data_IF_550919169523
#
_entry.id   IF_550919169523
#
_cell.length_a   1.000
_cell.length_b   1.000
_cell.length_c   1.000
_cell.angle_alpha   90.00
_cell.angle_beta   90.00
_cell.angle_gamma   90.00
#
_symmetry.space_group_name_H-M   'P 1'
#
loop_
_entity.id
_entity.type
_entity.pdbx_description
1 polymer ?
#
# COMPACT_ATOMS: atom_id res chain seq x y z
N UNK A 1 19.15 -0.14 -9.95
CA UNK A 1 19.36 -0.59 -11.28
C UNK A 1 18.83 0.13 -12.65
N UNK A 2 17.19 0.38 -12.66
CA UNK A 2 16.65 1.26 -13.39
C UNK A 2 16.78 2.86 -13.84
N UNK A 3 17.17 3.31 -12.42
CA UNK A 3 17.69 4.82 -12.56
C UNK A 3 19.12 4.98 -12.68
N UNK A 4 19.83 4.09 -12.24
CA UNK A 4 21.55 3.52 -12.66
C UNK A 4 21.93 3.58 -14.58
N UNK A 5 20.90 2.91 -15.06
CA UNK A 5 20.91 2.97 -16.58
C UNK A 5 20.48 3.55 -17.04
N UNK A 6 19.75 4.47 -16.37
CA UNK A 6 19.18 6.10 -17.40
C UNK A 6 17.72 5.37 -18.02
N UNK A 7 17.11 3.98 -17.66
CA UNK A 7 15.47 3.87 -18.21
C UNK A 7 14.70 4.37 -17.76
N UNK A 8 14.70 5.27 -16.44
CA UNK A 8 14.14 5.53 -15.63
C UNK A 8 14.46 6.68 -14.49
N UNK A 9 13.77 7.95 -14.26
CA UNK A 9 14.68 8.77 -12.86
C UNK A 9 13.35 8.48 -11.89
N UNK A 10 13.95 9.19 -10.15
CA UNK A 10 12.76 9.61 -9.53
C UNK A 10 11.68 10.52 -9.55
N UNK A 11 11.69 10.87 -10.62
CA UNK A 11 10.62 11.65 -11.32
C UNK A 11 9.48 10.94 -12.41
N UNK A 12 9.61 9.96 -12.72
CA UNK A 12 8.94 9.00 -13.49
C UNK A 12 8.65 7.31 -12.91
N UNK A 13 9.42 7.18 -12.10
CA UNK A 13 9.36 5.73 -11.25
C UNK A 13 8.49 5.83 -10.28
N UNK A 14 7.26 4.88 -10.64
CA UNK A 14 6.23 4.53 -9.83
C UNK A 14 6.19 2.93 -9.72
N UNK A 15 5.73 2.45 -8.09
CA UNK A 15 5.50 1.41 -7.94
C UNK A 15 3.87 0.84 -7.79
N UNK A 16 3.84 -0.16 -7.69
CA UNK A 16 2.21 -0.84 -7.95
C UNK A 16 2.56 -1.96 -7.28
N UNK A 17 1.41 -2.79 -5.86
CA UNK A 17 1.86 -3.72 -5.10
C UNK A 17 0.56 -3.96 -4.46
N UNK A 18 -0.07 -5.16 -4.85
CA UNK A 18 -1.29 -5.33 -3.82
C UNK A 18 -1.49 -6.35 -2.44
N UNK A 19 -2.28 -6.60 -1.85
CA UNK A 19 -2.07 -7.91 -0.67
C UNK A 19 -1.02 -7.27 -0.30
N UNK A 20 -0.27 -8.66 0.22
CA UNK A 20 1.25 -9.07 0.40
C UNK A 20 2.29 -7.83 -1.07
N UNK A 21 2.18 -7.68 -1.77
CA UNK A 21 2.78 -6.41 -2.77
C UNK A 21 2.47 -5.43 -1.93
N UNK A 22 1.03 -4.91 -1.49
CA UNK A 22 0.99 -3.76 -1.30
C UNK A 22 1.81 -3.31 0.02
N UNK A 23 2.21 -4.91 1.30
CA UNK A 23 2.97 -4.50 2.04
C UNK A 23 4.50 -4.01 1.35
N UNK A 24 5.03 -4.14 0.60
CA UNK A 24 6.21 -4.45 -0.60
C UNK A 24 6.23 -2.40 -0.28
N UNK A 25 5.16 -2.16 -1.19
CA UNK A 25 5.05 -0.36 -1.70
C UNK A 25 5.07 0.20 -0.31
N UNK A 26 4.50 -0.16 0.66
CA UNK A 26 4.00 0.59 1.56
C UNK A 26 6.03 0.44 2.47
N UNK A 27 6.18 -0.54 2.26
CA UNK A 27 7.60 -0.63 2.97
C UNK A 27 8.76 0.21 2.42
N UNK A 28 8.94 0.05 0.95
CA UNK A 28 9.58 0.42 0.49
C UNK A 28 9.28 2.44 0.30
N UNK A 29 8.22 2.79 0.71
CA UNK A 29 7.55 4.27 0.82
C UNK A 29 8.19 4.59 2.10
N UNK A 30 8.50 3.85 3.11
CA UNK A 30 9.19 4.54 4.21
C UNK A 30 10.42 4.13 4.22
N UNK A 31 11.03 3.29 3.42
CA UNK A 31 12.57 3.01 3.47
C UNK A 31 13.09 4.17 2.53
N UNK A 32 12.64 4.28 1.39
CA UNK A 32 13.57 4.68 0.42
C UNK A 32 12.47 5.66 -0.77
N UNK A 33 11.95 6.79 0.25
CA UNK A 33 10.68 7.45 -0.49
C UNK A 33 11.05 8.15 -1.53
N UNK A 34 12.30 8.56 -1.70
CA UNK A 34 12.59 9.62 -2.85
C UNK A 34 13.23 9.22 -3.92
N UNK A 35 13.21 7.41 -4.55
CA UNK A 35 13.39 7.02 -5.22
C UNK A 35 11.75 6.84 -6.55
N UNK A 36 10.83 7.01 -5.70
CA UNK A 36 9.50 6.73 -6.33
C UNK A 36 8.94 8.03 -6.84
N UNK A 37 8.64 8.53 -7.45
CA UNK A 37 7.24 9.36 -7.94
C UNK A 37 5.76 9.36 -7.32
N UNK A 38 5.74 8.65 -7.64
CA UNK A 38 4.27 7.71 -6.81
C UNK A 38 4.68 5.77 -6.35
N UNK A 39 3.55 5.83 -5.48
CA UNK A 39 3.04 4.35 -5.05
C UNK A 39 1.72 4.34 -5.18
N UNK A 40 1.21 3.18 -5.32
CA UNK A 40 -0.04 2.36 -5.57
C UNK A 40 -0.32 1.33 -4.96
N UNK A 41 -0.84 1.12 -4.10
CA UNK A 41 -0.88 0.13 -2.95
C UNK A 41 -2.45 -0.09 -3.01
N UNK A 42 -2.75 -1.32 -3.33
CA UNK A 42 -4.15 -2.06 -3.62
C UNK A 42 -4.41 -3.28 -2.92
N UNK A 43 -5.35 -2.71 -1.79
CA UNK A 43 -5.81 -3.65 -0.52
C UNK A 43 -4.73 -4.14 0.41
N UNK A 44 -3.53 -2.73 0.84
CA UNK A 44 -2.25 -3.04 1.15
C UNK A 44 -2.01 -4.08 2.79
N UNK A 45 -1.32 -4.93 2.63
CA UNK A 45 -1.33 -5.67 3.98
C UNK A 45 -0.29 -4.77 4.50
N UNK A 46 -0.19 -3.73 5.27
CA UNK A 46 0.68 -2.53 6.17
C UNK A 46 0.20 -2.48 7.17
N UNK A 47 -0.62 -3.19 8.15
CA UNK A 47 -0.83 -3.66 9.47
C UNK A 47 -0.32 -4.57 10.29
N UNK A 48 0.58 -4.87 9.94
CA UNK A 48 1.29 -6.77 9.94
C UNK A 48 1.28 -6.74 11.28
N UNK A 49 1.91 -6.71 12.21
CA UNK A 49 1.94 -6.82 13.30
C UNK A 49 0.66 -7.23 14.04
N UNK A 50 -0.12 -5.70 14.09
CA UNK A 50 -1.54 -5.83 14.76
C UNK A 50 -2.39 -7.04 13.93
N UNK A 51 -2.32 -7.27 12.47
CA UNK A 51 -3.17 -8.20 12.02
C UNK A 51 -2.62 -9.77 12.35
N UNK A 52 -1.55 -10.07 12.14
CA UNK A 52 -1.20 -11.22 12.14
C UNK A 52 -1.10 -11.35 14.17
N UNK A 53 -1.45 -10.26 14.89
CA UNK A 53 -1.60 -11.20 16.40
C UNK A 53 -3.33 -11.01 16.15
N UNK A 54 -4.13 -10.66 15.32
CA UNK A 54 -5.72 -11.53 15.75
C UNK A 54 -5.97 -12.57 14.67
N UNK A 55 -5.80 -13.42 15.55
CA UNK A 55 -6.48 -14.53 14.86
C UNK A 55 -8.12 -15.23 14.50
N UNK A 56 -8.66 -14.20 14.63
CA UNK A 56 -9.79 -14.22 14.36
C UNK A 56 -10.32 -13.95 12.78
N UNK A 57 -8.98 -12.77 12.61
CA UNK A 57 -8.89 -12.56 10.83
C UNK A 57 -8.42 -14.08 10.01
N UNK A 58 -9.11 -14.91 9.42
CA UNK A 58 -8.92 -16.09 8.33
C UNK A 58 -8.06 -16.39 8.21
N UNK A 59 -7.21 -15.80 7.32
CA UNK A 59 -5.71 -15.58 7.42
C UNK A 59 -4.80 -15.75 8.24
N UNK A 60 -4.68 -15.14 9.14
CA UNK A 60 -3.77 -14.95 10.15
C UNK A 60 -3.17 -16.16 10.59
N UNK A 61 -3.50 -17.22 10.75
CA UNK A 61 -2.95 -18.34 11.41
C UNK A 61 -2.78 -19.13 10.19
N UNK A 62 -3.41 -19.35 8.99
CA UNK A 62 -3.17 -19.61 7.96
C UNK A 62 -1.36 -19.21 7.32
N UNK A 63 -0.76 -18.34 7.69
CA UNK A 63 0.19 -17.64 7.27
C UNK A 63 1.06 -17.54 7.98
N UNK A 64 1.40 -18.17 9.33
CA UNK A 64 2.37 -17.94 10.16
C UNK A 64 3.49 -18.56 9.79
N UNK A 65 3.20 -20.08 8.51
CA UNK A 65 4.43 -20.10 7.91
C UNK A 65 5.54 -19.28 7.02
N UNK A 66 4.67 -18.42 6.60
CA UNK A 66 5.49 -17.34 5.77
C UNK A 66 5.77 -16.74 6.31
N UNK A 67 5.23 -15.65 7.41
CA UNK A 67 5.63 -14.30 7.40
C UNK A 67 6.04 -14.89 9.24
N UNK A 68 5.75 -15.21 9.36
CA UNK A 68 5.94 -16.35 11.35
C UNK A 68 4.85 -15.83 11.91
N UNK A 69 4.97 -16.58 13.34
CA UNK A 69 4.26 -15.76 14.36
C UNK A 69 4.43 -15.23 15.95
N UNK A 70 3.94 -14.34 15.53
CA UNK A 70 4.16 -12.78 16.42
C UNK A 70 4.22 -13.37 17.96
N UNK A 71 3.41 -14.06 18.46
CA UNK A 71 3.17 -14.51 19.77
C UNK A 71 4.63 -15.19 20.22
N UNK A 72 5.71 -15.02 19.02
CA UNK A 72 7.05 -15.19 19.40
C UNK A 72 7.84 -14.28 19.17
N UNK A 73 8.52 -14.08 20.29
CA UNK A 73 9.18 -12.06 20.26
C UNK A 73 10.24 -12.36 19.26
N UNK A 74 10.84 -13.38 18.25
CA UNK A 74 11.72 -13.06 17.35
C UNK A 74 11.06 -13.11 15.99
N UNK A 75 9.71 -13.20 16.07
CA UNK A 75 8.92 -12.41 14.43
C UNK A 75 8.39 -11.46 14.69
N UNK A 76 7.81 -11.14 16.12
CA UNK A 76 7.36 -10.05 16.37
C UNK A 76 8.07 -8.84 15.89
N UNK A 77 9.94 -9.04 16.69
CA UNK A 77 10.51 -8.29 16.43
C UNK A 77 10.94 -7.80 14.96
N UNK A 78 11.11 -9.10 14.21
CA UNK A 78 11.32 -9.29 12.98
C UNK A 78 9.92 -8.54 11.85
N UNK A 79 8.73 -8.42 12.25
CA UNK A 79 7.68 -8.06 11.76
C UNK A 79 7.72 -6.56 11.41
N UNK A 80 7.98 -6.44 12.97
CA UNK A 80 7.84 -5.08 13.34
C UNK A 80 9.15 -4.11 12.67
N UNK A 81 10.09 -4.51 12.52
CA UNK A 81 11.08 -4.14 11.21
C UNK A 81 10.73 -3.57 9.86
N UNK A 82 9.97 -4.08 9.87
CA UNK A 82 9.31 -3.60 8.11
C UNK A 82 7.74 -3.40 8.33
N UNK A 83 7.01 -3.87 9.18
CA UNK A 83 5.55 -3.41 9.11
C UNK A 83 5.29 -1.82 8.50
N UNK A 84 4.91 -1.46 7.54
CA UNK A 84 4.84 -0.12 7.29
C UNK A 84 3.97 0.74 8.01
N UNK A 85 2.91 0.36 8.72
CA UNK A 85 2.45 0.98 9.54
C UNK A 85 3.36 1.84 11.01
N UNK A 86 3.71 0.28 11.22
CA UNK A 86 4.92 0.95 12.51
C UNK A 86 5.78 1.99 12.35
N UNK A 87 6.79 1.64 10.83
CA UNK A 87 7.60 1.89 10.46
C UNK A 87 7.42 3.70 10.06
N UNK A 88 6.40 4.31 10.24
CA UNK A 88 6.12 5.79 9.76
C UNK A 88 7.11 6.86 10.55
N UNK A 89 7.78 7.53 9.48
CA UNK A 89 8.76 8.45 10.35
C UNK A 89 8.09 9.97 9.73
N UNK A 90 7.85 10.76 10.18
CA UNK A 90 8.39 12.36 10.16
C UNK A 90 9.38 12.14 8.93
N UNK A 91 9.09 12.62 7.48
CA UNK A 91 9.96 12.41 6.58
C UNK A 91 8.99 12.87 4.97
N UNK A 92 9.23 13.12 3.96
CA UNK A 92 8.59 13.20 2.46
C UNK A 92 8.52 11.86 2.36
N UNK A 93 7.21 11.67 1.49
CA UNK A 93 6.90 10.43 0.97
C UNK A 93 6.58 10.84 -0.32
N UNK A 94 6.28 9.54 -1.62
CA UNK A 94 5.84 9.94 -2.45
C UNK A 94 4.60 10.21 -2.67
N UNK A 95 3.73 10.63 -3.81
CA UNK A 95 2.36 10.67 -4.07
C UNK A 95 1.82 8.96 -3.72
N UNK A 96 0.81 9.37 -3.22
CA UNK A 96 0.65 7.50 -2.64
C UNK A 96 -0.92 7.43 -3.42
N UNK A 97 -1.77 6.26 -3.80
CA UNK A 97 -2.97 6.08 -3.83
C UNK A 97 -3.06 4.89 -3.19
N UNK A 98 -3.87 4.88 -2.50
CA UNK A 98 -4.53 3.93 -1.90
C UNK A 98 -5.84 3.28 -1.93
N UNK A 99 -5.62 1.51 -2.28
CA UNK A 99 -7.25 1.18 -2.79
C UNK A 99 -7.49 -0.04 -1.83
N UNK A 100 -8.76 -0.02 -1.39
CA UNK A 100 -9.51 -0.76 -0.17
C UNK A 100 -10.46 -1.07 -0.74
N UNK A 101 -11.08 -2.11 -0.14
CA UNK A 101 -12.92 -2.59 -0.30
C UNK A 101 -13.46 -2.88 1.46
N UNK A 102 -14.48 -2.01 1.17
CA UNK A 102 -15.01 -2.20 2.71
C UNK A 102 -15.32 -4.13 3.03
N UNK A 103 -15.83 -4.65 2.16
CA UNK A 103 -15.86 -6.06 2.39
C UNK A 103 -14.80 -7.21 2.21
N UNK A 104 -13.10 -6.10 2.32
CA UNK A 104 -12.46 -7.38 2.79
C UNK A 104 -12.19 -8.13 3.30
N UNK A 105 -12.22 -9.11 3.05
CA UNK A 105 -11.66 -10.73 4.26
C UNK A 105 -10.29 -10.97 4.59
N UNK A 106 -10.00 -10.34 4.04
CA UNK A 106 -8.18 -10.98 3.56
C UNK A 106 -7.40 -10.06 4.19
N UNK A 107 -7.59 -8.91 3.69
CA UNK A 107 -7.09 -7.34 4.36
C UNK A 107 -8.10 -6.53 4.61
N UNK A 108 -8.14 -6.41 5.91
CA UNK A 108 -9.09 -5.58 6.79
C UNK A 108 -9.31 -4.22 6.28
N UNK A 109 -9.93 -3.53 5.69
CA UNK A 109 -10.21 -1.97 5.03
C UNK A 109 -9.51 -1.06 6.26
N UNK A 110 -9.76 -1.27 7.08
CA UNK A 110 -9.08 -0.22 8.56
C UNK A 110 -7.61 -0.72 8.47
N UNK A 111 -7.04 -1.21 8.15
CA UNK A 111 -5.37 -1.62 7.76
C UNK A 111 -4.83 -0.05 6.86
N UNK A 112 -5.67 0.02 5.35
CA UNK A 112 -4.93 0.91 4.97
C UNK A 112 -5.66 2.44 5.22
N UNK A 113 -6.99 2.54 5.59
CA UNK A 113 -7.73 3.74 6.67
C UNK A 113 -6.44 3.94 7.77
N UNK A 114 -6.27 2.95 8.70
CA UNK A 114 -5.36 4.01 9.75
C UNK A 114 -3.78 4.01 9.38
N UNK A 115 -3.16 3.32 8.35
CA UNK A 115 -2.11 3.44 7.82
C UNK A 115 -1.73 5.19 6.75
N UNK A 116 -2.75 5.23 5.76
CA UNK A 116 -3.49 6.44 5.50
C UNK A 116 -3.09 7.89 6.68
N UNK A 117 -4.14 7.85 7.41
CA UNK A 117 -3.91 8.27 8.81
C UNK A 117 -2.85 9.06 9.46
N UNK A 118 -2.20 7.61 9.63
CA UNK A 118 -1.08 8.26 10.61
C UNK A 118 0.29 8.72 9.36
N UNK A 119 -0.11 8.58 8.23
CA UNK A 119 0.48 9.07 7.12
C UNK A 119 0.41 10.85 7.08
N UNK A 120 -0.86 10.79 6.70
CA UNK A 120 -1.26 12.22 7.25
C UNK A 120 -0.81 12.97 7.64
N UNK A 121 -0.70 12.49 9.22
CA UNK A 121 -0.08 13.10 10.42
C UNK A 121 1.36 13.72 10.51
N UNK A 122 1.99 12.07 9.86
CA UNK A 122 3.43 12.14 10.03
C UNK A 122 4.37 12.75 8.83
N UNK A 123 3.29 12.53 7.60
CA UNK A 123 4.30 13.52 6.46
C UNK A 123 4.62 14.68 6.23
N UNK A 124 5.77 15.28 5.86
CA UNK A 124 6.47 16.51 6.01
C UNK A 124 6.08 17.51 4.35
N UNK A 125 5.84 16.59 3.68
CA UNK A 125 5.72 17.14 2.35
C UNK A 125 4.39 17.26 2.08
N UNK A 126 4.38 18.10 0.55
CA UNK A 126 2.87 18.47 -0.14
C UNK A 126 1.99 17.28 -1.36
N UNK A 127 2.74 16.31 -1.35
CA UNK A 127 2.18 15.21 -2.32
C UNK A 127 1.58 14.49 -1.91
N UNK A 128 0.30 14.36 -2.84
CA UNK A 128 -0.92 13.35 -2.88
C UNK A 128 -1.06 12.60 -2.15
N UNK A 129 -1.54 12.45 -0.90
CA UNK A 129 -2.46 11.11 -0.74
C UNK A 129 -3.47 10.77 -0.14
N UNK A 130 -3.84 9.57 -1.13
CA UNK A 130 -5.41 9.61 -1.66
C UNK A 130 -6.01 8.23 -0.75
N UNK A 131 -7.23 8.10 -0.08
CA UNK A 131 -7.54 6.48 -0.11
C UNK A 131 -9.39 6.43 -0.79
N UNK A 132 -8.97 5.29 -1.82
CA UNK A 132 -10.38 5.40 -2.11
C UNK A 132 -10.95 4.14 -1.34
N UNK A 133 -11.92 4.08 -0.74
CA UNK A 133 -12.61 2.18 -0.40
C UNK A 133 -13.77 2.58 -1.44
N UNK A 134 -13.84 1.43 -1.63
CA UNK A 134 -15.09 0.81 -2.88
C UNK A 134 -15.47 -0.26 -1.94
N UNK A 135 -16.72 0.68 -1.09
CA UNK A 135 -18.24 0.42 -0.70
C UNK A 135 -18.83 -0.79 -0.98
N UNK A 136 -18.34 -1.33 -2.36
CA UNK A 136 -19.89 -2.73 -2.30
C UNK A 136 -18.52 -4.11 -2.51
N UNK A 137 -17.41 -3.69 -2.55
CA UNK A 137 -16.01 -4.80 -2.92
C UNK A 137 -15.58 -5.29 -1.98
N UNK A 138 -15.03 -6.56 -2.13
CA UNK A 138 -14.13 -7.05 -1.14
C UNK A 138 -12.59 -7.10 -1.37
N UNK A 139 -11.24 -8.23 -1.58
CA UNK A 139 -10.00 -8.25 -1.81
C UNK A 139 -9.97 -8.47 -3.25
N UNK A 140 -10.90 -8.79 -4.44
CA UNK A 140 -10.55 -8.88 -5.59
C UNK A 140 -10.79 -7.63 -6.36
N UNK A 141 -11.51 -6.72 -5.47
CA UNK A 141 -12.00 -5.37 -6.53
C UNK A 141 -13.73 -5.55 -6.97
N UNK A 142 -13.91 -4.72 -7.59
CA UNK A 142 -15.60 -4.58 -7.92
C UNK A 142 -15.56 -5.56 -8.82
N UNK A 143 -16.58 -6.27 -8.69
CA UNK A 143 -17.36 -7.67 -9.50
C UNK A 143 -17.77 -7.12 -10.91
N UNK A 144 -17.61 -8.02 -11.84
CA UNK A 144 -17.86 -7.59 -13.52
C UNK A 144 -16.75 -6.89 -14.49
N UNK A 145 -16.85 -7.36 -15.52
CA UNK A 145 -15.50 -6.39 -16.23
C UNK A 145 -15.21 -4.96 -16.63
N UNK A 146 -17.01 -4.18 -17.04
CA UNK A 146 -16.92 -2.75 -16.94
C UNK A 146 -16.34 -2.27 -15.38
N UNK A 147 -16.69 -2.66 -14.50
CA UNK A 147 -16.45 -2.27 -13.14
C UNK A 147 -15.13 -1.75 -12.48
N UNK A 148 -14.64 -3.26 -12.84
CA UNK A 148 -12.93 -3.36 -12.81
C UNK A 148 -12.51 -2.52 -13.74
N UNK A 149 -12.82 -1.91 -14.98
CA UNK A 149 -12.01 -1.07 -16.01
C UNK A 149 -12.20 0.24 -14.93
N UNK A 150 -12.67 0.47 -13.93
CA UNK A 150 -13.13 1.90 -13.44
C UNK A 150 -12.00 1.95 -12.50
N UNK A 151 -11.51 0.90 -11.58
CA UNK A 151 -10.29 1.13 -10.97
C UNK A 151 -9.38 1.04 -11.61
N UNK A 152 -8.90 0.26 -12.47
CA UNK A 152 -7.71 0.65 -13.37
C UNK A 152 -7.58 1.98 -14.23
N UNK A 153 -8.41 2.70 -14.60
CA UNK A 153 -8.63 4.11 -14.96
C UNK A 153 -8.89 5.09 -13.82
N UNK A 154 -8.88 4.96 -12.54
CA UNK A 154 -8.48 5.60 -12.10
C UNK A 154 -7.02 5.50 -11.09
N UNK A 155 -6.24 4.51 -11.43
CA UNK A 155 -4.81 4.20 -11.45
C UNK A 155 -3.91 4.91 -12.32
N UNK A 156 -4.52 4.72 -13.59
CA UNK A 156 -3.91 5.54 -14.84
C UNK A 156 -4.45 6.90 -14.63
N UNK A 157 -5.32 7.49 -14.25
CA UNK A 157 -5.79 8.73 -14.36
C UNK A 157 -4.75 9.27 -13.02
N UNK A 158 -4.78 8.83 -12.04
CA UNK A 158 -3.64 9.20 -11.23
C UNK A 158 -2.25 9.38 -11.69
N UNK A 159 -2.00 8.32 -12.41
CA UNK A 159 -0.06 8.31 -12.76
C UNK A 159 -0.10 9.55 -13.74
N UNK A 160 -0.74 9.66 -14.77
CA UNK A 160 -0.97 10.83 -16.05
C UNK A 160 -1.05 11.89 -15.56
N UNK A 161 -2.35 12.36 -14.36
CA UNK A 161 -2.35 13.50 -14.03
C UNK A 161 -0.43 14.06 -13.35
N UNK A 162 -0.07 13.22 -12.32
CA UNK A 162 1.18 13.49 -11.85
C UNK A 162 2.35 13.19 -12.77
N UNK A 163 2.36 13.03 -13.76
CA UNK A 163 3.06 13.17 -15.12
C UNK A 163 3.02 13.99 -16.32
N UNK A 164 1.69 14.78 -15.71
CA UNK A 164 1.41 15.95 -16.94
C UNK A 164 0.89 15.54 -18.31
N UNK A 165 0.56 14.48 -17.95
CA UNK A 165 0.15 13.26 -19.70
C UNK A 165 -1.18 13.69 -20.14
N UNK A 166 -1.35 14.81 -20.98
CA UNK A 166 -3.21 15.31 -21.18
C UNK A 166 -3.01 14.07 -22.33
N UNK A 167 -4.86 14.24 -22.53
CA UNK A 167 -5.69 13.33 -23.78
C UNK A 167 -5.22 14.22 -25.10
N UNK A 168 -5.09 13.67 -26.15
CA UNK A 168 -4.95 14.20 -27.49
C UNK A 168 -6.16 14.57 -28.05
#
# INVERSE_FOLDING_TARGET
YLIETGMTDENHLIASGGSAGGLLVGAVANIAPALYKAIIANVPFVDVVTTMLDESIPLTTFEYDEWGNPNEKQYYDYMLSYSPYDQIKKQDYPHLLVLTGLHDSQVQYWEPAKWVAKLRHHKSDDNRLLLHTNMEAGHGGASGRFRRFRETAMEYAFVFDLLGIKER
#
